data_IF_103670691907
#
_entry.id   IF_103670691907
#
_cell.length_a   1.000
_cell.length_b   1.000
_cell.length_c   1.000
_cell.angle_alpha   90.00
_cell.angle_beta   90.00
_cell.angle_gamma   90.00
#
_symmetry.space_group_name_H-M   'P 1'
#
loop_
_entity.id
_entity.type
_entity.pdbx_description
1 polymer ?
2 non-polymer ?
3 non-polymer ?
4 non-polymer ?
5 water ?
#
# COMPACT_ATOMS: atom_id res chain seq x y z
N UNK A 28 -19.54 -11.59 -24.78
CA UNK A 28 -18.69 -12.45 -23.99
C UNK A 28 -19.44 -13.68 -23.52
N UNK A 29 -18.72 -14.76 -23.27
CA UNK A 29 -19.28 -15.99 -22.72
C UNK A 29 -18.99 -16.11 -21.23
N UNK A 30 -18.08 -15.29 -20.73
CA UNK A 30 -17.68 -15.35 -19.32
C UNK A 30 -17.83 -13.95 -18.77
N UNK A 31 -18.56 -13.83 -17.65
CA UNK A 31 -18.85 -12.52 -17.09
C UNK A 31 -18.37 -12.54 -15.65
N UNK A 32 -17.53 -11.58 -15.30
CA UNK A 32 -16.96 -11.54 -13.95
C UNK A 32 -17.27 -10.22 -13.25
N UNK A 33 -17.72 -10.28 -12.01
CA UNK A 33 -17.88 -9.09 -11.19
C UNK A 33 -16.64 -8.84 -10.36
N UNK A 34 -16.25 -7.57 -10.20
CA UNK A 34 -15.03 -7.19 -9.51
C UNK A 34 -15.41 -6.14 -8.46
N UNK A 35 -15.42 -6.57 -7.20
CA UNK A 35 -15.76 -5.70 -6.07
C UNK A 35 -14.52 -4.95 -5.61
N UNK A 36 -14.71 -3.70 -5.22
CA UNK A 36 -13.61 -2.87 -4.73
C UNK A 36 -14.16 -1.88 -3.71
N UNK A 37 -13.55 -1.80 -2.54
CA UNK A 37 -14.15 -1.06 -1.44
C UNK A 37 -13.98 0.49 -1.50
N UNK A 38 -12.82 0.98 -1.99
CA UNK A 38 -12.59 2.43 -1.92
C UNK A 38 -13.27 3.16 -3.08
N UNK A 39 -13.30 4.50 -3.01
CA UNK A 39 -13.91 5.28 -4.10
C UNK A 39 -13.25 5.08 -5.47
N UNK A 40 -14.04 5.27 -6.52
CA UNK A 40 -13.57 5.10 -7.91
C UNK A 40 -12.27 5.82 -8.26
N UNK A 41 -12.07 7.02 -7.74
CA UNK A 41 -10.89 7.80 -8.15
C UNK A 41 -9.57 7.29 -7.57
N UNK A 42 -9.64 6.41 -6.57
CA UNK A 42 -8.44 5.99 -5.86
C UNK A 42 -7.71 4.85 -6.58
N UNK A 43 -6.43 4.68 -6.27
CA UNK A 43 -5.59 3.78 -7.05
C UNK A 43 -6.06 2.31 -7.13
N UNK A 44 -6.65 1.75 -6.05
CA UNK A 44 -7.07 0.35 -6.18
C UNK A 44 -8.19 0.19 -7.23
N UNK A 45 -8.99 1.23 -7.40
CA UNK A 45 -10.06 1.16 -8.40
C UNK A 45 -9.53 1.51 -9.77
N UNK A 46 -8.64 2.49 -9.85
CA UNK A 46 -8.06 2.84 -11.14
C UNK A 46 -7.34 1.65 -11.76
N UNK A 47 -6.56 0.92 -10.97
CA UNK A 47 -5.89 -0.23 -11.53
C UNK A 47 -6.91 -1.29 -11.92
N UNK A 48 -7.99 -1.43 -11.14
CA UNK A 48 -9.05 -2.39 -11.48
C UNK A 48 -9.58 -2.13 -12.91
N UNK A 49 -9.84 -0.86 -13.23
CA UNK A 49 -10.36 -0.54 -14.56
C UNK A 49 -9.36 -0.85 -15.65
N UNK A 50 -8.08 -0.60 -15.40
CA UNK A 50 -7.06 -0.91 -16.40
C UNK A 50 -6.95 -2.43 -16.60
N UNK A 51 -7.06 -3.17 -15.51
CA UNK A 51 -7.01 -4.62 -15.57
C UNK A 51 -8.18 -5.13 -16.41
N UNK A 52 -9.38 -4.61 -16.17
CA UNK A 52 -10.54 -4.93 -16.98
C UNK A 52 -10.27 -4.69 -18.47
N UNK A 53 -9.71 -3.52 -18.78
CA UNK A 53 -9.45 -3.16 -20.16
C UNK A 53 -8.56 -4.22 -20.82
N UNK A 54 -7.50 -4.61 -20.13
CA UNK A 54 -6.54 -5.55 -20.69
C UNK A 54 -7.12 -6.96 -20.79
N UNK A 55 -7.93 -7.35 -19.82
CA UNK A 55 -8.55 -8.67 -19.86
C UNK A 55 -9.55 -8.79 -21.02
N UNK A 56 -10.39 -7.78 -21.22
CA UNK A 56 -11.36 -7.82 -22.28
C UNK A 56 -10.67 -7.81 -23.63
N UNK A 57 -9.58 -7.05 -23.74
CA UNK A 57 -8.87 -6.94 -25.01
C UNK A 57 -8.14 -8.24 -25.32
N UNK A 58 -7.40 -8.76 -24.33
CA UNK A 58 -6.52 -9.90 -24.59
C UNK A 58 -7.29 -11.20 -24.80
N UNK A 59 -8.51 -11.26 -24.27
CA UNK A 59 -9.37 -12.42 -24.47
C UNK A 59 -10.32 -12.27 -25.66
N UNK A 60 -10.11 -11.20 -26.43
CA UNK A 60 -10.84 -10.98 -27.66
C UNK A 60 -12.31 -10.95 -27.36
N UNK A 61 -12.64 -10.37 -26.23
CA UNK A 61 -14.03 -10.19 -25.84
C UNK A 61 -14.70 -11.42 -25.25
N UNK A 62 -13.96 -12.51 -25.08
CA UNK A 62 -14.56 -13.71 -24.49
C UNK A 62 -14.92 -13.51 -23.02
N UNK A 63 -14.19 -12.62 -22.35
CA UNK A 63 -14.47 -12.26 -20.96
C UNK A 63 -14.92 -10.82 -20.89
N UNK A 64 -15.97 -10.56 -20.12
CA UNK A 64 -16.35 -9.21 -19.76
C UNK A 64 -16.25 -9.08 -18.23
N UNK A 65 -15.91 -7.88 -17.78
CA UNK A 65 -15.78 -7.59 -16.34
C UNK A 65 -16.68 -6.41 -15.97
N UNK A 66 -17.55 -6.61 -14.97
CA UNK A 66 -18.31 -5.51 -14.41
C UNK A 66 -17.65 -5.09 -13.10
N UNK A 67 -17.34 -3.80 -13.00
CA UNK A 67 -16.68 -3.28 -11.82
C UNK A 67 -17.64 -2.57 -10.86
N UNK A 68 -17.32 -2.71 -9.57
CA UNK A 68 -18.13 -2.14 -8.51
C UNK A 68 -17.23 -1.39 -7.52
N UNK A 69 -16.77 -0.20 -7.91
CA UNK A 69 -16.00 0.66 -7.02
C UNK A 69 -16.88 1.16 -5.87
N UNK A 70 -16.24 1.66 -4.83
CA UNK A 70 -16.96 2.33 -3.77
C UNK A 70 -17.95 1.47 -3.01
N UNK A 71 -17.62 0.19 -2.87
CA UNK A 71 -18.34 -0.69 -1.96
C UNK A 71 -19.78 -0.92 -2.42
N UNK A 72 -20.00 -0.85 -3.72
CA UNK A 72 -21.35 -1.02 -4.26
C UNK A 72 -21.79 -2.48 -4.38
N UNK A 73 -20.85 -3.42 -4.32
CA UNK A 73 -21.22 -4.82 -4.27
C UNK A 73 -20.74 -5.42 -2.95
N UNK A 74 -19.43 -5.39 -2.71
CA UNK A 74 -18.87 -5.76 -1.41
C UNK A 74 -18.00 -4.60 -0.91
N UNK A 75 -17.94 -4.43 0.40
CA UNK A 75 -17.11 -3.39 0.98
C UNK A 75 -16.07 -3.96 1.91
N UNK A 76 -15.56 -3.13 2.81
CA UNK A 76 -14.52 -3.53 3.74
C UNK A 76 -14.96 -4.70 4.62
N UNK A 77 -16.25 -4.74 4.95
CA UNK A 77 -16.74 -5.70 5.94
C UNK A 77 -16.96 -7.09 5.36
N UNK A 78 -17.03 -7.21 4.04
CA UNK A 78 -17.47 -8.49 3.49
C UNK A 78 -16.84 -8.88 2.16
N UNK A 79 -15.68 -8.30 1.82
CA UNK A 79 -15.02 -8.67 0.58
C UNK A 79 -14.44 -10.08 0.67
N UNK A 80 -13.76 -10.42 1.75
CA UNK A 80 -13.20 -11.79 1.86
C UNK A 80 -14.26 -12.85 1.83
N UNK A 81 -15.25 -12.73 2.70
CA UNK A 81 -16.29 -13.73 2.75
C UNK A 81 -17.12 -13.70 1.48
N UNK A 82 -17.39 -12.49 1.00
CA UNK A 82 -18.17 -12.34 -0.21
C UNK A 82 -17.57 -12.97 -1.44
N UNK A 83 -16.26 -12.83 -1.61
CA UNK A 83 -15.62 -13.49 -2.73
C UNK A 83 -15.61 -15.02 -2.52
N UNK A 84 -15.37 -15.46 -1.27
CA UNK A 84 -15.33 -16.89 -0.97
C UNK A 84 -16.67 -17.53 -1.30
N UNK A 85 -17.74 -16.78 -1.05
CA UNK A 85 -19.10 -17.25 -1.27
C UNK A 85 -19.58 -17.06 -2.71
N UNK A 86 -18.82 -16.32 -3.52
CA UNK A 86 -19.19 -16.08 -4.90
C UNK A 86 -20.14 -14.91 -5.11
N UNK A 87 -20.37 -14.11 -4.07
CA UNK A 87 -21.18 -12.91 -4.22
C UNK A 87 -20.55 -11.96 -5.22
N UNK A 88 -19.21 -11.97 -5.25
CA UNK A 88 -18.46 -11.35 -6.32
C UNK A 88 -17.45 -12.36 -6.79
N UNK A 89 -17.08 -12.30 -8.07
CA UNK A 89 -16.04 -13.19 -8.58
C UNK A 89 -14.65 -12.78 -8.12
N UNK A 90 -14.45 -11.47 -7.99
CA UNK A 90 -13.14 -10.89 -7.71
C UNK A 90 -13.31 -9.78 -6.72
N UNK A 91 -12.32 -9.60 -5.85
CA UNK A 91 -12.37 -8.51 -4.89
C UNK A 91 -10.97 -8.03 -4.52
N UNK A 92 -10.93 -6.82 -3.96
CA UNK A 92 -9.70 -6.14 -3.52
C UNK A 92 -9.61 -6.10 -2.01
N UNK A 93 -8.52 -6.65 -1.49
CA UNK A 93 -8.31 -6.72 -0.05
C UNK A 93 -7.11 -5.88 0.38
N UNK A 94 -7.33 -5.01 1.38
CA UNK A 94 -6.25 -4.31 2.05
C UNK A 94 -5.82 -5.18 3.22
N UNK A 95 -4.65 -5.79 3.14
CA UNK A 95 -4.30 -6.83 4.11
C UNK A 95 -4.26 -6.31 5.55
N UNK A 96 -3.82 -5.07 5.73
CA UNK A 96 -3.66 -4.49 7.05
C UNK A 96 -4.97 -4.40 7.83
N UNK A 97 -6.10 -4.41 7.12
CA UNK A 97 -7.41 -4.33 7.77
C UNK A 97 -7.83 -5.65 8.42
N UNK A 98 -7.07 -6.71 8.18
CA UNK A 98 -7.42 -8.05 8.67
C UNK A 98 -6.27 -8.70 9.43
N UNK A 99 -5.91 -8.14 10.58
CA UNK A 99 -4.79 -8.71 11.34
C UNK A 99 -5.02 -10.15 11.73
N UNK A 100 -4.00 -10.97 11.48
CA UNK A 100 -4.06 -12.38 11.79
C UNK A 100 -4.42 -13.23 10.59
N UNK A 101 -5.02 -12.63 9.58
CA UNK A 101 -5.52 -13.40 8.45
C UNK A 101 -4.40 -13.66 7.42
N UNK A 102 -3.38 -12.80 7.43
CA UNK A 102 -2.28 -12.85 6.45
C UNK A 102 -0.92 -12.83 7.14
N UNK A 103 -0.60 -13.88 7.89
CA UNK A 103 0.63 -13.86 8.69
C UNK A 103 1.89 -13.70 7.87
N UNK A 104 1.90 -14.19 6.63
CA UNK A 104 3.13 -14.02 5.81
C UNK A 104 3.12 -12.67 5.12
N UNK A 105 2.09 -12.41 4.30
CA UNK A 105 2.09 -11.22 3.45
C UNK A 105 2.02 -9.92 4.23
N UNK A 106 1.50 -9.97 5.45
CA UNK A 106 1.47 -8.80 6.34
C UNK A 106 2.87 -8.23 6.65
N UNK A 107 3.91 -8.97 6.30
CA UNK A 107 5.26 -8.46 6.50
C UNK A 107 5.39 -7.12 5.80
N UNK A 108 4.64 -6.98 4.70
CA UNK A 108 4.74 -5.74 3.91
C UNK A 108 4.05 -4.53 4.53
N UNK A 109 3.45 -4.71 5.70
CA UNK A 109 2.92 -3.57 6.49
C UNK A 109 3.98 -2.89 7.35
N UNK A 110 5.12 -3.55 7.54
CA UNK A 110 6.13 -3.11 8.46
C UNK A 110 7.02 -2.05 7.83
N UNK A 111 7.72 -1.28 8.66
CA UNK A 111 8.74 -0.35 8.15
C UNK A 111 9.97 -1.09 7.69
N UNK A 112 10.09 -1.31 6.38
CA UNK A 112 11.11 -2.16 5.83
C UNK A 112 11.97 -1.44 4.81
N UNK A 113 11.81 -0.13 4.74
CA UNK A 113 12.68 0.69 3.91
C UNK A 113 12.30 0.84 2.45
N UNK A 114 11.11 0.40 2.04
CA UNK A 114 10.70 0.62 0.66
C UNK A 114 10.47 2.10 0.38
N UNK A 115 10.89 2.56 -0.78
CA UNK A 115 10.82 4.00 -1.08
C UNK A 115 9.94 4.34 -2.26
N UNK A 116 9.20 3.35 -2.77
CA UNK A 116 8.28 3.60 -3.87
C UNK A 116 7.23 2.52 -3.91
N UNK A 117 6.09 2.84 -4.54
CA UNK A 117 5.02 1.89 -4.76
C UNK A 117 5.46 0.79 -5.73
N UNK A 118 6.24 1.19 -6.74
CA UNK A 118 6.70 0.25 -7.76
C UNK A 118 7.52 -0.86 -7.15
N UNK A 119 8.51 -0.51 -6.32
CA UNK A 119 9.38 -1.51 -5.77
C UNK A 119 8.67 -2.38 -4.73
N UNK A 120 7.81 -1.76 -3.94
CA UNK A 120 7.07 -2.52 -2.95
C UNK A 120 6.09 -3.44 -3.65
N UNK A 121 5.46 -2.98 -4.72
CA UNK A 121 4.45 -3.81 -5.40
C UNK A 121 5.09 -5.05 -6.01
N UNK A 122 6.21 -4.84 -6.69
CA UNK A 122 6.88 -5.94 -7.35
C UNK A 122 7.49 -6.89 -6.32
N UNK A 123 8.05 -6.34 -5.24
CA UNK A 123 8.61 -7.20 -4.19
C UNK A 123 7.51 -8.05 -3.55
N UNK A 124 6.35 -7.44 -3.30
CA UNK A 124 5.21 -8.16 -2.72
C UNK A 124 4.76 -9.34 -3.61
N UNK A 125 4.62 -9.07 -4.90
CA UNK A 125 4.21 -10.11 -5.84
C UNK A 125 5.24 -11.24 -5.88
N UNK A 126 6.53 -10.87 -5.93
CA UNK A 126 7.58 -11.88 -5.92
C UNK A 126 7.57 -12.71 -4.64
N UNK A 127 7.35 -12.07 -3.50
CA UNK A 127 7.34 -12.78 -2.24
C UNK A 127 6.18 -13.77 -2.23
N UNK A 128 5.02 -13.32 -2.67
CA UNK A 128 3.85 -14.19 -2.76
C UNK A 128 4.13 -15.37 -3.67
N UNK A 129 4.70 -15.11 -4.83
CA UNK A 129 4.93 -16.15 -5.81
C UNK A 129 5.92 -17.21 -5.28
N UNK A 130 6.88 -16.73 -4.49
CA UNK A 130 7.87 -17.62 -3.92
C UNK A 130 7.31 -18.51 -2.81
N UNK A 131 6.50 -17.92 -1.94
CA UNK A 131 6.07 -18.60 -0.74
C UNK A 131 4.74 -19.30 -0.86
N UNK A 132 3.89 -18.87 -1.80
CA UNK A 132 2.55 -19.44 -1.97
C UNK A 132 1.89 -19.67 -0.62
N UNK A 133 1.76 -18.61 0.20
CA UNK A 133 1.31 -18.87 1.57
C UNK A 133 -0.14 -19.36 1.65
N UNK A 134 -0.36 -20.24 2.61
CA UNK A 134 -1.67 -20.87 2.72
C UNK A 134 -2.78 -19.89 3.11
N UNK A 135 -2.41 -18.70 3.57
CA UNK A 135 -3.41 -17.67 3.85
C UNK A 135 -4.28 -17.36 2.64
N UNK A 136 -3.76 -17.66 1.45
CA UNK A 136 -4.53 -17.41 0.22
C UNK A 136 -5.07 -18.67 -0.43
N UNK A 137 -5.03 -19.79 0.27
CA UNK A 137 -5.33 -21.07 -0.34
C UNK A 137 -6.76 -21.21 -0.88
N UNK A 138 -7.68 -20.40 -0.38
CA UNK A 138 -9.08 -20.47 -0.81
C UNK A 138 -9.34 -19.72 -2.11
N UNK A 139 -8.36 -18.95 -2.56
CA UNK A 139 -8.54 -18.05 -3.70
C UNK A 139 -7.51 -18.26 -4.79
N UNK A 140 -7.82 -17.81 -6.00
CA UNK A 140 -6.79 -17.48 -6.96
C UNK A 140 -6.33 -16.05 -6.69
N UNK A 141 -5.04 -15.86 -6.47
CA UNK A 141 -4.50 -14.52 -6.31
C UNK A 141 -4.17 -13.96 -7.69
N UNK A 142 -4.94 -12.99 -8.15
CA UNK A 142 -4.81 -12.47 -9.52
C UNK A 142 -3.66 -11.49 -9.64
N UNK A 143 -3.47 -10.65 -8.63
CA UNK A 143 -2.31 -9.75 -8.56
C UNK A 143 -2.20 -9.23 -7.14
N UNK A 144 -1.09 -8.54 -6.85
CA UNK A 144 -0.92 -7.86 -5.58
C UNK A 144 -0.22 -6.56 -5.88
N UNK A 145 -0.36 -5.60 -4.98
CA UNK A 145 0.34 -4.33 -5.10
C UNK A 145 0.33 -3.60 -3.78
N UNK A 146 1.05 -2.49 -3.72
CA UNK A 146 1.20 -1.72 -2.49
C UNK A 146 1.00 -0.26 -2.75
N UNK A 147 0.57 0.47 -1.72
CA UNK A 147 0.51 1.91 -1.77
C UNK A 147 1.91 2.51 -1.89
N UNK A 148 1.98 3.82 -2.09
CA UNK A 148 3.22 4.57 -1.91
C UNK A 148 3.50 4.63 -0.44
N UNK A 149 4.75 4.91 -0.08
CA UNK A 149 5.10 4.94 1.34
C UNK A 149 4.42 6.07 2.09
N UNK A 150 4.22 5.85 3.38
CA UNK A 150 3.69 6.85 4.30
C UNK A 150 4.77 7.81 4.74
N UNK A 151 4.42 9.09 4.73
CA UNK A 151 5.32 10.19 5.01
C UNK A 151 4.60 11.20 5.90
N UNK A 152 5.37 12.15 6.46
CA UNK A 152 4.84 13.09 7.43
C UNK A 152 4.66 14.44 6.77
N UNK A 153 3.42 14.91 6.73
CA UNK A 153 3.07 16.16 6.08
C UNK A 153 2.52 17.10 7.15
N UNK A 154 3.13 18.27 7.29
CA UNK A 154 2.88 19.12 8.46
C UNK A 154 2.80 20.61 8.16
N UNK A 155 2.20 21.34 9.10
CA UNK A 155 2.06 22.80 9.01
C UNK A 155 3.36 23.51 9.21
N UNK A 156 4.16 22.97 10.12
CA UNK A 156 5.46 23.53 10.48
C UNK A 156 6.52 22.47 10.14
N UNK A 157 7.70 22.88 9.69
CA UNK A 157 8.66 21.86 9.22
C UNK A 157 9.10 20.88 10.30
N UNK A 158 9.11 19.60 9.95
CA UNK A 158 9.74 18.58 10.78
C UNK A 158 11.09 18.27 10.13
N UNK A 159 12.16 18.83 10.68
CA UNK A 159 13.48 18.63 10.09
C UNK A 159 14.32 17.63 10.87
N UNK A 160 13.89 17.32 12.08
CA UNK A 160 14.58 16.33 12.90
C UNK A 160 13.65 15.70 13.92
N UNK A 161 14.17 14.77 14.69
CA UNK A 161 13.31 14.05 15.62
C UNK A 161 12.81 14.92 16.76
N UNK A 162 13.58 15.93 17.13
CA UNK A 162 13.15 16.81 18.20
C UNK A 162 11.87 17.53 17.78
N UNK A 163 11.74 17.82 16.49
CA UNK A 163 10.57 18.52 15.97
C UNK A 163 9.28 17.67 16.10
N UNK A 164 9.41 16.36 16.26
CA UNK A 164 8.26 15.48 16.42
C UNK A 164 7.77 15.37 17.86
N UNK A 165 8.59 15.80 18.82
CA UNK A 165 8.26 15.61 20.21
C UNK A 165 6.98 16.33 20.55
N UNK A 166 5.97 15.59 20.97
CA UNK A 166 4.71 16.17 21.38
C UNK A 166 3.87 16.69 20.23
N UNK A 167 4.27 16.39 18.99
CA UNK A 167 3.56 16.92 17.83
C UNK A 167 2.31 16.11 17.55
N UNK A 168 1.16 16.78 17.49
CA UNK A 168 -0.09 16.11 17.20
C UNK A 168 -0.23 15.81 15.71
N UNK A 169 -0.33 14.53 15.35
CA UNK A 169 -0.36 14.11 13.94
C UNK A 169 -1.47 13.07 13.73
N UNK A 170 -2.27 13.27 12.70
CA UNK A 170 -3.33 12.35 12.37
C UNK A 170 -2.75 11.03 11.89
N UNK A 171 -3.18 9.95 12.50
CA UNK A 171 -2.68 8.64 12.17
C UNK A 171 -3.56 7.56 12.79
N UNK A 172 -3.38 6.34 12.32
CA UNK A 172 -4.07 5.20 12.88
C UNK A 172 -3.16 3.99 12.75
N UNK A 173 -3.60 2.86 13.30
CA UNK A 173 -2.88 1.61 13.08
C UNK A 173 -1.39 1.68 13.35
N UNK A 174 -0.59 1.09 12.48
CA UNK A 174 0.85 1.00 12.75
C UNK A 174 1.52 2.36 12.76
N UNK A 175 1.01 3.30 11.97
CA UNK A 175 1.60 4.64 11.94
C UNK A 175 1.43 5.35 13.28
N UNK A 176 0.31 5.11 13.95
CA UNK A 176 0.12 5.66 15.28
C UNK A 176 1.14 5.08 16.25
N UNK A 177 1.43 3.78 16.13
CA UNK A 177 2.38 3.12 16.99
C UNK A 177 3.76 3.72 16.77
N UNK A 178 4.10 3.93 15.51
CA UNK A 178 5.38 4.55 15.15
C UNK A 178 5.50 5.95 15.74
N UNK A 179 4.47 6.77 15.56
CA UNK A 179 4.51 8.10 16.15
C UNK A 179 4.70 8.07 17.66
N UNK A 180 3.99 7.17 18.34
CA UNK A 180 4.13 7.08 19.79
C UNK A 180 5.59 6.77 20.13
N UNK A 181 6.18 5.84 19.38
CA UNK A 181 7.56 5.43 19.65
C UNK A 181 8.56 6.56 19.42
N UNK A 182 8.19 7.53 18.60
CA UNK A 182 9.06 8.68 18.31
C UNK A 182 8.74 9.89 19.21
N UNK A 183 7.85 9.70 20.18
CA UNK A 183 7.56 10.76 21.12
C UNK A 183 6.53 11.77 20.64
N UNK A 184 5.87 11.46 19.54
CA UNK A 184 4.85 12.33 18.97
C UNK A 184 3.49 11.95 19.53
N UNK A 185 2.44 12.68 19.13
CA UNK A 185 1.10 12.44 19.69
C UNK A 185 0.13 12.08 18.57
N UNK A 186 -0.04 10.77 18.31
CA UNK A 186 -0.95 10.35 17.24
C UNK A 186 -2.38 10.63 17.64
N UNK A 187 -3.16 11.14 16.69
CA UNK A 187 -4.57 11.41 16.93
C UNK A 187 -5.38 10.73 15.85
N UNK A 188 -6.41 9.98 16.23
CA UNK A 188 -7.30 9.41 15.22
C UNK A 188 -8.48 10.34 14.99
N UNK A 189 -8.82 10.54 13.73
CA UNK A 189 -9.99 11.35 13.40
C UNK A 189 -10.27 11.19 11.93
N UNK A 190 -11.52 11.44 11.54
CA UNK A 190 -11.89 11.21 10.15
C UNK A 190 -11.18 12.15 9.19
N UNK A 191 -10.79 11.63 8.04
CA UNK A 191 -10.10 12.44 7.04
C UNK A 191 -10.89 13.74 6.81
N UNK A 192 -12.22 13.64 6.80
CA UNK A 192 -13.08 14.81 6.59
C UNK A 192 -12.94 15.89 7.68
N UNK A 193 -12.58 15.51 8.90
CA UNK A 193 -12.49 16.46 10.00
C UNK A 193 -11.09 17.05 10.14
N UNK A 194 -10.16 16.51 9.36
CA UNK A 194 -8.74 16.80 9.55
C UNK A 194 -8.37 18.23 9.13
N UNK A 195 -8.91 18.70 7.99
CA UNK A 195 -8.66 20.09 7.61
C UNK A 195 -8.97 21.09 8.73
N UNK A 196 -10.13 20.97 9.36
CA UNK A 196 -10.53 21.93 10.39
C UNK A 196 -9.65 21.74 11.62
N UNK A 197 -9.39 20.47 11.93
CA UNK A 197 -8.50 20.08 13.02
C UNK A 197 -7.11 20.67 12.84
N UNK A 198 -6.62 20.66 11.61
CA UNK A 198 -5.30 21.22 11.32
C UNK A 198 -5.34 22.72 11.57
N UNK A 199 -6.37 23.38 11.07
CA UNK A 199 -6.48 24.83 11.22
C UNK A 199 -6.58 25.23 12.69
N UNK A 200 -7.24 24.41 13.50
CA UNK A 200 -7.41 24.69 14.92
C UNK A 200 -6.20 24.26 15.74
N UNK A 201 -5.32 23.47 15.14
CA UNK A 201 -4.14 23.00 15.85
C UNK A 201 -4.39 21.71 16.61
N UNK A 202 -5.60 21.17 16.49
CA UNK A 202 -5.94 19.87 17.07
C UNK A 202 -5.03 18.74 16.56
N UNK A 203 -4.73 18.75 15.27
CA UNK A 203 -3.53 18.07 14.78
C UNK A 203 -2.75 19.11 14.00
N UNK A 204 -1.47 18.84 13.79
CA UNK A 204 -0.61 19.79 13.11
C UNK A 204 0.04 19.13 11.90
N UNK A 205 -0.48 17.96 11.53
CA UNK A 205 -0.07 17.30 10.30
C UNK A 205 -0.73 15.93 10.17
N UNK A 206 -0.33 15.19 9.15
CA UNK A 206 -0.84 13.83 9.01
C UNK A 206 0.23 12.89 8.46
N UNK A 207 0.00 11.61 8.69
CA UNK A 207 0.94 10.56 8.31
C UNK A 207 0.20 9.73 7.28
N UNK A 208 0.59 9.92 6.01
CA UNK A 208 -0.09 9.25 4.92
C UNK A 208 0.80 9.32 3.67
N UNK A 209 0.31 8.78 2.56
CA UNK A 209 1.08 8.93 1.34
C UNK A 209 0.86 10.34 0.74
N UNK A 210 1.83 10.78 -0.03
CA UNK A 210 1.86 12.14 -0.56
C UNK A 210 0.74 12.48 -1.51
N UNK A 211 0.03 11.49 -2.07
CA UNK A 211 -1.02 11.87 -3.03
C UNK A 211 -2.11 12.75 -2.39
N UNK A 212 -2.25 12.69 -1.07
CA UNK A 212 -3.32 13.44 -0.41
C UNK A 212 -3.06 14.96 -0.49
N UNK A 213 -1.82 15.33 -0.76
CA UNK A 213 -1.47 16.74 -0.85
C UNK A 213 -2.28 17.46 -1.93
N UNK A 214 -2.49 16.77 -3.06
CA UNK A 214 -3.35 17.24 -4.14
C UNK A 214 -4.76 16.67 -4.03
N UNK A 215 -4.89 15.35 -3.87
CA UNK A 215 -6.18 14.69 -4.00
C UNK A 215 -7.20 15.20 -2.97
N UNK A 216 -6.70 15.51 -1.78
CA UNK A 216 -7.51 16.08 -0.71
C UNK A 216 -7.06 17.51 -0.32
N UNK A 217 -6.24 18.10 -1.18
CA UNK A 217 -5.83 19.50 -1.01
C UNK A 217 -5.14 19.76 0.34
N UNK A 218 -4.51 18.74 0.91
CA UNK A 218 -3.82 18.95 2.18
C UNK A 218 -2.64 19.91 2.06
N UNK A 219 -2.13 20.11 0.85
CA UNK A 219 -1.00 21.00 0.66
C UNK A 219 -1.34 22.46 0.95
N UNK A 220 -2.63 22.82 0.93
CA UNK A 220 -2.99 24.19 1.24
C UNK A 220 -2.58 24.53 2.65
N UNK A 221 -2.67 23.54 3.53
CA UNK A 221 -2.42 23.72 4.94
C UNK A 221 -1.04 23.20 5.35
N UNK A 222 -0.65 22.04 4.82
CA UNK A 222 0.60 21.40 5.21
C UNK A 222 1.59 21.54 4.09
N UNK A 223 2.47 22.51 4.21
CA UNK A 223 3.40 22.84 3.14
C UNK A 223 4.82 22.37 3.36
N UNK A 224 5.01 21.52 4.37
CA UNK A 224 6.31 20.91 4.66
C UNK A 224 6.13 19.40 4.71
N UNK A 225 6.84 18.72 3.82
CA UNK A 225 6.62 17.31 3.59
C UNK A 225 7.93 16.59 3.91
N UNK A 226 7.92 15.81 4.99
CA UNK A 226 9.13 15.08 5.40
C UNK A 226 9.07 13.64 4.92
N UNK A 227 9.99 13.28 4.04
CA UNK A 227 9.98 11.96 3.41
C UNK A 227 10.69 10.95 4.29
N UNK A 228 9.91 10.30 5.12
CA UNK A 228 10.40 9.27 6.03
C UNK A 228 10.33 7.86 5.39
N UNK A 229 9.54 7.71 4.33
CA UNK A 229 9.37 6.41 3.67
C UNK A 229 9.12 5.31 4.67
N UNK A 230 8.09 5.51 5.48
CA UNK A 230 7.94 4.69 6.68
C UNK A 230 7.49 3.25 6.39
N UNK A 231 6.39 3.10 5.68
CA UNK A 231 5.82 1.79 5.42
C UNK A 231 4.84 1.97 4.29
N UNK A 232 4.43 0.85 3.69
CA UNK A 232 3.37 0.84 2.68
C UNK A 232 2.21 -0.04 3.18
N UNK A 233 1.09 0.04 2.48
CA UNK A 233 -0.04 -0.84 2.68
C UNK A 233 -0.14 -1.82 1.52
N UNK A 234 -0.07 -3.12 1.81
CA UNK A 234 -0.19 -4.14 0.77
C UNK A 234 -1.65 -4.55 0.49
N UNK A 235 -1.90 -4.88 -0.77
CA UNK A 235 -3.22 -5.28 -1.23
C UNK A 235 -3.11 -6.58 -2.04
N UNK A 236 -4.18 -7.37 -2.02
CA UNK A 236 -4.30 -8.51 -2.89
C UNK A 236 -5.59 -8.44 -3.68
N UNK A 237 -5.52 -8.82 -4.94
CA UNK A 237 -6.73 -9.04 -5.75
C UNK A 237 -7.00 -10.54 -5.78
N UNK A 238 -8.14 -10.93 -5.23
CA UNK A 238 -8.49 -12.34 -5.07
C UNK A 238 -9.68 -12.72 -5.94
N UNK A 239 -9.68 -13.96 -6.40
CA UNK A 239 -10.77 -14.47 -7.21
C UNK A 239 -11.33 -15.75 -6.60
N UNK A 240 -12.64 -15.87 -6.65
CA UNK A 240 -13.35 -17.06 -6.16
C UNK A 240 -12.85 -18.30 -6.89
N UNK A 241 -12.59 -19.37 -6.17
CA UNK A 241 -12.00 -20.55 -6.78
C UNK A 241 -12.92 -21.22 -7.80
N UNK A 242 -14.22 -21.29 -7.53
CA UNK A 242 -15.11 -21.83 -8.55
C UNK A 242 -15.11 -20.99 -9.83
N UNK A 243 -15.08 -19.68 -9.67
CA UNK A 243 -14.97 -18.79 -10.82
C UNK A 243 -13.67 -19.04 -11.60
N UNK A 244 -12.54 -19.14 -10.90
CA UNK A 244 -11.26 -19.44 -11.54
C UNK A 244 -11.31 -20.77 -12.27
N UNK A 245 -11.84 -21.78 -11.59
CA UNK A 245 -11.88 -23.13 -12.15
C UNK A 245 -12.61 -23.19 -13.48
N UNK A 246 -13.63 -22.33 -13.61
CA UNK A 246 -14.50 -22.29 -14.77
C UNK A 246 -13.84 -21.74 -16.01
N UNK A 247 -12.70 -21.07 -15.87
CA UNK A 247 -12.06 -20.39 -16.99
C UNK A 247 -11.30 -21.38 -17.87
N UNK A 248 -11.44 -21.24 -19.20
CA UNK A 248 -10.64 -22.09 -20.10
C UNK A 248 -9.15 -21.80 -19.95
N UNK A 249 -8.31 -22.75 -20.35
CA UNK A 249 -6.87 -22.56 -20.18
C UNK A 249 -6.31 -21.31 -20.84
N UNK A 250 -6.81 -20.94 -22.02
CA UNK A 250 -6.28 -19.73 -22.66
C UNK A 250 -6.59 -18.46 -21.89
N UNK A 251 -7.79 -18.40 -21.32
CA UNK A 251 -8.16 -17.31 -20.42
C UNK A 251 -7.31 -17.32 -19.13
N UNK A 252 -7.10 -18.49 -18.54
CA UNK A 252 -6.24 -18.58 -17.35
C UNK A 252 -4.85 -18.05 -17.65
N UNK A 253 -4.31 -18.37 -18.83
CA UNK A 253 -3.00 -17.86 -19.18
C UNK A 253 -2.98 -16.33 -19.24
N UNK A 254 -4.00 -15.72 -19.83
CA UNK A 254 -4.07 -14.27 -19.85
C UNK A 254 -4.04 -13.71 -18.44
N UNK A 255 -4.85 -14.28 -17.54
CA UNK A 255 -4.91 -13.74 -16.19
C UNK A 255 -3.64 -14.01 -15.40
N UNK A 256 -3.01 -15.14 -15.67
CA UNK A 256 -1.77 -15.49 -15.00
C UNK A 256 -0.69 -14.54 -15.44
N UNK A 257 -0.59 -14.30 -16.75
CA UNK A 257 0.42 -13.38 -17.26
C UNK A 257 0.24 -11.95 -16.73
N UNK A 258 -1.00 -11.55 -16.49
CA UNK A 258 -1.25 -10.24 -15.93
C UNK A 258 -0.87 -10.06 -14.45
N UNK A 259 -0.53 -11.14 -13.75
CA UNK A 259 -0.29 -10.98 -12.33
C UNK A 259 0.89 -10.06 -12.04
N UNK A 260 2.05 -10.40 -12.57
CA UNK A 260 3.23 -9.55 -12.40
C UNK A 260 3.06 -8.22 -13.10
N UNK A 261 2.49 -8.24 -14.31
CA UNK A 261 2.33 -7.02 -15.08
C UNK A 261 1.48 -6.03 -14.30
N UNK A 262 0.39 -6.49 -13.72
CA UNK A 262 -0.52 -5.59 -13.04
C UNK A 262 0.08 -5.05 -11.74
N UNK A 263 0.91 -5.86 -11.07
CA UNK A 263 1.63 -5.38 -9.90
C UNK A 263 2.51 -4.18 -10.31
N UNK A 264 3.28 -4.37 -11.37
CA UNK A 264 4.16 -3.30 -11.88
C UNK A 264 3.36 -2.09 -12.36
N UNK A 265 2.29 -2.34 -13.10
CA UNK A 265 1.51 -1.25 -13.66
C UNK A 265 0.95 -0.38 -12.55
N UNK A 266 0.44 -1.03 -11.51
CA UNK A 266 -0.18 -0.32 -10.40
C UNK A 266 0.83 0.50 -9.63
N UNK A 267 1.98 -0.08 -9.35
CA UNK A 267 3.02 0.65 -8.65
C UNK A 267 3.52 1.85 -9.45
N UNK A 268 3.68 1.66 -10.75
CA UNK A 268 4.12 2.77 -11.58
C UNK A 268 3.09 3.87 -11.65
N UNK A 269 1.82 3.48 -11.74
CA UNK A 269 0.73 4.44 -11.76
C UNK A 269 0.75 5.27 -10.48
N UNK A 270 0.87 4.60 -9.36
CA UNK A 270 0.85 5.24 -8.05
C UNK A 270 2.04 6.16 -7.87
N UNK A 271 3.25 5.71 -8.22
CA UNK A 271 4.42 6.59 -8.13
C UNK A 271 4.28 7.81 -9.03
N UNK A 272 3.72 7.66 -10.22
CA UNK A 272 3.53 8.82 -11.09
C UNK A 272 2.45 9.76 -10.54
N UNK A 273 1.43 9.17 -9.93
CA UNK A 273 0.36 9.92 -9.31
C UNK A 273 0.89 10.75 -8.13
N UNK A 274 1.82 10.17 -7.35
CA UNK A 274 2.51 10.93 -6.32
C UNK A 274 3.34 12.04 -6.93
N UNK A 275 4.07 11.73 -7.99
CA UNK A 275 4.90 12.74 -8.62
C UNK A 275 4.03 13.93 -9.07
N UNK A 276 2.88 13.65 -9.68
CA UNK A 276 1.98 14.72 -10.10
C UNK A 276 1.41 15.52 -8.93
N UNK A 277 1.12 14.84 -7.82
CA UNK A 277 0.60 15.49 -6.63
C UNK A 277 1.60 16.50 -6.11
N UNK A 278 2.86 16.08 -6.03
CA UNK A 278 3.91 16.92 -5.49
C UNK A 278 4.20 18.10 -6.41
N UNK A 279 4.22 17.86 -7.72
CA UNK A 279 4.50 18.94 -8.66
C UNK A 279 3.37 19.97 -8.59
N UNK A 280 2.12 19.49 -8.52
CA UNK A 280 0.96 20.39 -8.40
C UNK A 280 1.08 21.24 -7.12
N UNK A 281 1.39 20.59 -6.02
CA UNK A 281 1.49 21.26 -4.73
C UNK A 281 2.64 22.26 -4.71
N UNK A 282 3.76 21.92 -5.34
CA UNK A 282 4.90 22.81 -5.38
C UNK A 282 4.54 24.05 -6.22
N UNK A 283 3.89 23.84 -7.35
CA UNK A 283 3.49 24.94 -8.22
C UNK A 283 2.50 25.87 -7.53
N UNK A 284 1.55 25.30 -6.81
CA UNK A 284 0.48 26.10 -6.22
C UNK A 284 0.83 26.72 -4.88
N UNK A 285 1.52 25.97 -4.03
CA UNK A 285 1.76 26.43 -2.66
C UNK A 285 3.22 26.41 -2.21
N UNK A 286 4.13 26.12 -3.13
CA UNK A 286 5.56 26.17 -2.86
C UNK A 286 5.93 25.29 -1.67
N UNK A 287 5.41 24.06 -1.66
CA UNK A 287 5.73 23.12 -0.62
C UNK A 287 7.21 22.83 -0.66
N UNK A 288 7.72 22.36 0.48
CA UNK A 288 9.13 22.02 0.61
C UNK A 288 9.25 20.54 0.99
N UNK A 289 10.13 19.85 0.27
CA UNK A 289 10.44 18.45 0.58
C UNK A 289 11.64 18.39 1.53
N UNK A 290 11.48 17.64 2.60
CA UNK A 290 12.50 17.54 3.64
C UNK A 290 12.93 16.09 3.85
N UNK A 291 14.23 15.87 4.07
CA UNK A 291 14.74 14.59 4.54
C UNK A 291 15.41 14.78 5.88
N UNK A 292 15.17 13.86 6.80
CA UNK A 292 15.89 13.89 8.07
C UNK A 292 17.30 13.33 7.90
N UNK A 293 18.16 13.60 8.87
CA UNK A 293 19.54 13.14 8.82
C UNK A 293 19.62 11.62 8.87
N UNK A 294 20.75 11.09 8.43
CA UNK A 294 20.95 9.65 8.49
C UNK A 294 20.88 9.18 9.94
N UNK A 295 21.42 9.97 10.86
CA UNK A 295 21.39 9.57 12.26
C UNK A 295 19.95 9.49 12.77
N UNK A 296 19.12 10.43 12.38
CA UNK A 296 17.72 10.42 12.79
C UNK A 296 17.00 9.21 12.17
N UNK A 297 17.31 8.90 10.91
CA UNK A 297 16.67 7.76 10.27
C UNK A 297 17.05 6.46 10.98
N UNK A 298 18.28 6.34 11.45
CA UNK A 298 18.69 5.15 12.18
C UNK A 298 18.01 5.09 13.54
N UNK A 299 17.82 6.24 14.19
CA UNK A 299 17.11 6.25 15.45
C UNK A 299 15.68 5.77 15.26
N UNK A 300 15.04 6.21 14.18
CA UNK A 300 13.69 5.75 13.87
C UNK A 300 13.66 4.25 13.72
N UNK A 301 14.64 3.67 13.02
CA UNK A 301 14.71 2.21 12.88
C UNK A 301 14.83 1.51 14.24
N UNK A 302 15.73 2.02 15.07
CA UNK A 302 15.99 1.42 16.36
C UNK A 302 14.73 1.46 17.23
N UNK A 303 13.99 2.57 17.13
CA UNK A 303 12.82 2.76 17.98
C UNK A 303 11.64 1.94 17.50
N UNK A 304 11.68 1.52 16.24
CA UNK A 304 10.53 0.82 15.66
C UNK A 304 10.83 -0.68 15.50
N UNK A 305 12.02 -1.10 15.89
CA UNK A 305 12.36 -2.53 15.82
C UNK A 305 11.34 -3.44 16.56
N UNK A 306 10.77 -2.99 17.69
CA UNK A 306 9.73 -3.80 18.35
C UNK A 306 8.54 -4.18 17.45
N UNK A 307 8.22 -3.35 16.44
CA UNK A 307 7.08 -3.67 15.57
C UNK A 307 7.45 -4.89 14.71
N UNK A 308 8.71 -4.97 14.34
CA UNK A 308 9.20 -6.09 13.55
C UNK A 308 9.23 -7.33 14.43
N UNK A 309 9.69 -7.15 15.68
CA UNK A 309 9.75 -8.29 16.59
C UNK A 309 8.35 -8.86 16.89
N UNK A 310 7.35 -7.97 17.04
CA UNK A 310 5.96 -8.38 17.21
C UNK A 310 5.50 -9.19 16.03
N UNK A 311 5.81 -8.69 14.83
CA UNK A 311 5.38 -9.41 13.63
C UNK A 311 6.00 -10.80 13.56
N UNK A 312 7.30 -10.88 13.87
CA UNK A 312 7.98 -12.18 13.88
C UNK A 312 7.36 -13.17 14.85
N UNK A 313 6.95 -12.72 16.03
CA UNK A 313 6.29 -13.63 16.98
C UNK A 313 4.95 -14.09 16.45
N UNK A 314 4.23 -13.17 15.83
CA UNK A 314 2.94 -13.51 15.20
C UNK A 314 3.10 -14.51 14.07
N UNK A 315 4.15 -14.34 13.27
CA UNK A 315 4.42 -15.24 12.17
C UNK A 315 4.75 -16.61 12.70
N UNK A 316 5.63 -16.67 13.70
CA UNK A 316 6.02 -17.94 14.32
C UNK A 316 4.81 -18.70 14.85
N UNK A 317 3.88 -17.97 15.45
CA UNK A 317 2.66 -18.59 15.99
C UNK A 317 1.80 -19.23 14.92
N UNK A 318 1.95 -18.78 13.68
CA UNK A 318 1.20 -19.35 12.57
C UNK A 318 2.09 -20.19 11.64
N UNK A 319 3.26 -20.59 12.13
CA UNK A 319 4.14 -21.49 11.38
C UNK A 319 5.01 -20.87 10.28
N UNK A 320 5.09 -19.54 10.30
CA UNK A 320 5.88 -18.82 9.30
C UNK A 320 7.28 -18.55 9.83
N UNK A 321 8.29 -18.70 8.97
CA UNK A 321 9.69 -18.47 9.35
C UNK A 321 9.97 -16.97 9.13
N UNK A 322 9.67 -16.17 10.16
CA UNK A 322 9.68 -14.72 10.03
C UNK A 322 11.04 -14.17 9.64
N UNK A 323 12.12 -14.67 10.24
CA UNK A 323 13.44 -14.15 9.89
C UNK A 323 13.76 -14.46 8.43
N UNK A 324 13.37 -15.65 7.96
CA UNK A 324 13.64 -16.00 6.57
C UNK A 324 12.89 -15.10 5.62
N UNK A 325 11.63 -14.80 5.96
CA UNK A 325 10.82 -13.93 5.13
C UNK A 325 11.41 -12.52 5.10
N UNK A 326 11.81 -11.99 6.25
CA UNK A 326 12.39 -10.64 6.29
C UNK A 326 13.66 -10.56 5.46
N UNK A 327 14.47 -11.60 5.53
CA UNK A 327 15.70 -11.68 4.74
C UNK A 327 15.39 -11.64 3.23
N UNK A 328 14.38 -12.38 2.82
CA UNK A 328 13.95 -12.40 1.43
C UNK A 328 13.36 -11.07 0.97
N UNK A 329 12.65 -10.38 1.87
CA UNK A 329 12.05 -9.10 1.54
C UNK A 329 13.16 -8.08 1.23
N UNK A 330 14.21 -8.07 2.04
CA UNK A 330 15.29 -7.10 1.80
C UNK A 330 15.99 -7.40 0.46
N UNK A 331 16.16 -8.68 0.16
CA UNK A 331 16.76 -9.07 -1.10
C UNK A 331 15.92 -8.52 -2.25
N UNK A 332 14.60 -8.64 -2.14
CA UNK A 332 13.70 -8.13 -3.16
C UNK A 332 13.70 -6.60 -3.22
N UNK A 333 13.80 -5.93 -2.07
CA UNK A 333 13.89 -4.47 -2.07
C UNK A 333 15.11 -4.00 -2.88
N UNK A 334 16.26 -4.60 -2.58
CA UNK A 334 17.47 -4.25 -3.30
C UNK A 334 17.32 -4.54 -4.81
N UNK A 335 16.69 -5.66 -5.14
CA UNK A 335 16.48 -5.98 -6.56
C UNK A 335 15.75 -4.85 -7.31
N UNK A 336 14.77 -4.24 -6.66
CA UNK A 336 13.90 -3.28 -7.33
C UNK A 336 14.27 -1.82 -7.08
N UNK A 337 15.11 -1.59 -6.06
CA UNK A 337 15.49 -0.22 -5.69
C UNK A 337 16.98 0.00 -5.75
N UNK A 338 17.73 -1.03 -5.33
CA UNK A 338 19.14 -0.88 -4.98
C UNK A 338 19.74 0.46 -5.36
N UNK A 339 20.34 1.16 -4.40
CA UNK A 339 21.01 2.45 -4.67
C UNK A 339 22.52 2.33 -4.76
N UNK A 340 23.07 1.22 -4.30
CA UNK A 340 24.52 1.02 -4.36
C UNK A 340 25.01 1.19 -5.80
N UNK A 341 26.14 1.86 -5.94
CA UNK A 341 26.73 2.13 -7.25
C UNK A 341 27.12 0.82 -7.92
N UNK A 342 27.33 0.87 -9.23
CA UNK A 342 27.82 -0.29 -9.96
C UNK A 342 29.17 -0.74 -9.38
N UNK A 343 29.38 -2.05 -9.30
CA UNK A 343 30.66 -2.64 -8.89
C UNK A 343 31.87 -1.99 -9.56
N UNK A 344 31.69 -1.56 -10.81
CA UNK A 344 32.80 -1.05 -11.58
C UNK A 344 33.47 0.14 -10.90
N UNK A 345 32.67 0.88 -10.13
CA UNK A 345 33.12 2.14 -9.55
C UNK A 345 33.44 2.01 -8.06
N UNK A 346 33.20 0.83 -7.49
CA UNK A 346 33.43 0.63 -6.05
C UNK A 346 34.92 0.65 -5.71
X LIG B 1 -11.52 -10.86 -33.49
X LIG B 1 -13.44 -7.72 -28.75
X LIG B 1 -17.37 -9.77 -32.86
X LIG B 1 -14.98 -12.10 -34.11
X LIG B 1 -14.36 -10.35 -35.25
X LIG B 1 -16.23 -8.24 -30.15
X LIG B 1 -11.45 -9.19 -30.77
X LIG B 1 -14.37 -10.14 -32.86
X LIG B 1 -13.08 -10.00 -32.39
X LIG B 1 -12.80 -9.32 -31.23
X LIG B 1 -13.84 -8.76 -30.52
X LIG B 1 -15.14 -8.88 -30.96
X LIG B 1 -15.40 -9.57 -32.14
X LIG B 1 -14.59 -10.90 -34.13
X LIG B 1 -16.74 -7.16 -30.55
X LIG B 1 -16.60 -8.76 -29.07
X LIG C 1 -15.24 -27.82 2.23
X LIG C 1 -14.51 -22.12 4.18
X LIG C 1 -19.56 -23.75 1.42
X LIG C 1 -18.72 -27.26 2.09
X LIG C 1 -18.04 -26.60 0.10
X LIG C 1 -17.41 -21.93 2.92
X LIG C 1 -13.82 -25.22 3.61
X LIG C 1 -17.16 -25.50 2.01
X LIG C 1 -15.91 -25.84 2.49
X LIG C 1 -15.12 -24.89 3.12
X LIG C 1 -15.62 -23.63 3.26
X LIG C 1 -16.87 -23.30 2.78
X LIG C 1 -17.66 -24.24 2.16
X LIG C 1 -18.03 -26.51 1.36
X LIG C 1 -17.24 -21.06 2.04
X LIG C 1 -18.05 -21.67 3.97
X LIG D 1 -21.95 -8.39 -12.42
X LIG E 1 -10.91 -4.60 2.79
X LIG E 1 -9.61 -5.12 3.06
X LIG E 1 -11.59 -5.65 1.95
X LIG E 1 -11.35 -6.92 2.60
X LIG E 1 -10.85 -3.66 2.25
X LIG E 1 -11.47 -4.44 3.72
X LIG E 1 -9.12 -4.48 3.60
X LIG E 1 -11.16 -5.66 0.95
X LIG E 1 -12.66 -5.46 1.87
X LIG E 1 -11.77 -7.63 2.09
#
# INVERSE_FOLDING_TARGET
>A
MRTGKTAGLLAVFMLCAALFSASVVSAADISLSYANFPPAKTFPCVQMERWKQEVEKRTAGKVQVQTYPGSTLLGAKNTLRGVMQGQADIGCVSLAYHPGVFPLSSVFELPLGFTSSTSASLALWDLYTKYQPKEFKRFKVLTMFASAPSNIMTKVPVRNLDDLKGLEVRASGILSKILESLGATPVSMPMSATPEALQKGVVKGLFSSFEVLKDLNFAEICRYETETNTAVYPFAIIMNMNSWNSLPDDVKKVLNDLGREQAEWTGKYMDEHVKRSLAWAKDKYSIEMIKMSDADMQAIKDKTLPLIEDWKEKAAAKGVDGAAVLSDVEELRIKYEGKAENLYFQ
>B hetero
1 I3C I3 I2 I1 O8 O9 C10 N13 C1 C6 C5 C4 C3 C2 C7 O11 O12
>C hetero
1 I3C I3 I2 I1 O8 O9 C10 N13 C1 C6 C5 C4 C3 C2 C7 O11 O12
>D hetero
1 CL CL
>E hetero
1 EDO C1 O1 C2 O2 H11 H12 HO1 H21 H22 HO2
#
